data_IF_013104358219
#
_entry.id   IF_013104358219
#
_cell.length_a   1.000
_cell.length_b   1.000
_cell.length_c   1.000
_cell.angle_alpha   90.00
_cell.angle_beta   90.00
_cell.angle_gamma   90.00
#
_symmetry.space_group_name_H-M   'P 1'
#
loop_
_entity.id
_entity.type
_entity.pdbx_description
1 polymer ?
#
# COMPACT_ATOMS: atom_id res chain seq x y z
N UNK A 1 -11.02 -32.63 -10.30
CA UNK A 1 -10.12 -30.92 -10.47
C UNK A 1 -9.70 -30.80 -8.31
N UNK A 2 -11.14 -31.01 -7.73
CA UNK A 2 -11.18 -30.50 -6.10
C UNK A 2 -9.54 -30.90 -5.66
N UNK A 3 -9.09 -32.31 -5.97
CA UNK A 3 -7.85 -33.08 -5.46
C UNK A 3 -6.83 -32.25 -5.52
N UNK A 4 -6.85 -31.41 -6.83
CA UNK A 4 -5.33 -30.99 -7.71
C UNK A 4 -5.23 -29.70 -6.84
N UNK A 5 -6.39 -28.58 -6.55
CA UNK A 5 -6.68 -27.32 -6.30
C UNK A 5 -6.32 -27.27 -4.63
N UNK A 6 -6.54 -28.55 -4.23
CA UNK A 6 -6.82 -29.09 -2.40
C UNK A 6 -4.81 -29.11 -2.08
N UNK A 7 -4.51 -30.32 -3.32
CA UNK A 7 -3.13 -30.27 -2.95
C UNK A 7 -2.17 -28.85 -3.63
N UNK A 8 -2.56 -27.91 -4.36
CA UNK A 8 -1.65 -26.78 -4.13
C UNK A 8 -2.50 -25.96 -3.05
N UNK A 9 -3.35 -25.91 -2.55
CA UNK A 9 -3.66 -24.74 -1.30
C UNK A 9 -2.81 -25.14 -0.40
N UNK A 10 -2.27 -26.35 0.08
CA UNK A 10 -1.68 -27.01 1.10
C UNK A 10 0.02 -27.02 0.69
N UNK A 11 0.49 -27.15 -0.69
CA UNK A 11 1.71 -26.64 -1.07
C UNK A 11 1.94 -25.13 -0.56
N UNK A 12 1.19 -24.28 -0.81
CA UNK A 12 1.19 -23.02 -0.99
C UNK A 12 0.47 -22.29 0.70
N UNK A 13 0.52 -23.56 1.27
CA UNK A 13 0.37 -22.77 3.16
C UNK A 13 1.49 -22.69 3.69
N UNK A 14 2.85 -23.19 3.39
CA UNK A 14 3.50 -22.85 4.12
C UNK A 14 4.30 -21.62 3.44
N UNK A 15 4.50 -21.32 2.30
CA UNK A 15 4.85 -20.14 1.78
C UNK A 15 3.87 -18.98 2.05
N UNK A 16 2.81 -19.07 1.96
CA UNK A 16 2.04 -18.25 2.83
C UNK A 16 2.02 -17.82 3.82
N UNK A 17 2.30 -19.01 5.03
CA UNK A 17 2.53 -18.64 6.35
C UNK A 17 3.85 -17.77 6.14
N UNK A 18 4.80 -18.42 5.70
CA UNK A 18 6.56 -17.53 5.62
C UNK A 18 6.56 -16.29 5.03
N UNK A 19 5.72 -15.54 4.43
CA UNK A 19 5.09 -14.34 3.60
C UNK A 19 4.98 -13.53 5.22
N UNK A 20 3.50 -14.25 5.69
CA UNK A 20 3.12 -13.74 6.88
C UNK A 20 3.82 -13.65 7.64
N UNK A 21 5.04 -14.04 8.35
CA UNK A 21 5.70 -13.94 9.32
C UNK A 21 6.52 -13.28 9.10
N UNK A 22 7.10 -12.56 7.84
CA UNK A 22 7.93 -12.02 6.77
C UNK A 22 7.67 -10.49 6.99
N UNK A 23 6.07 -10.76 6.92
CA UNK A 23 5.23 -9.47 6.67
C UNK A 23 4.57 -8.82 8.31
N UNK A 24 5.21 -9.84 9.35
CA UNK A 24 5.06 -9.60 10.64
C UNK A 24 5.70 -8.96 11.69
N UNK A 25 6.81 -8.34 11.12
CA UNK A 25 7.62 -7.85 11.68
C UNK A 25 7.20 -6.16 11.92
N UNK A 26 6.99 -5.43 13.00
CA UNK A 26 6.07 -4.42 13.46
C UNK A 26 6.93 -3.06 12.18
N UNK A 27 8.56 -3.46 12.20
CA UNK A 27 8.57 -2.45 10.82
C UNK A 27 8.38 -2.10 9.52
N UNK A 28 8.03 -4.23 9.22
CA UNK A 28 7.82 -4.32 7.65
C UNK A 28 6.43 -3.53 7.93
N UNK A 29 5.36 -4.23 8.78
CA UNK A 29 3.43 -3.26 9.04
C UNK A 29 3.70 -1.92 8.59
N UNK A 30 4.88 -1.18 9.56
CA UNK A 30 4.64 0.54 9.17
C UNK A 30 5.19 0.78 8.44
N UNK A 31 6.05 0.51 7.19
CA UNK A 31 6.54 0.41 5.98
C UNK A 31 5.27 -0.05 4.71
N UNK A 32 4.95 -0.87 5.48
CA UNK A 32 3.32 -0.97 4.42
C UNK A 32 2.35 -0.01 4.75
N UNK A 33 2.37 0.23 5.80
CA UNK A 33 1.28 1.23 6.56
C UNK A 33 1.81 2.81 6.07
N UNK A 34 2.91 3.54 6.11
CA UNK A 34 3.69 4.67 5.61
C UNK A 34 3.09 4.82 4.04
N UNK A 35 3.51 3.71 3.24
CA UNK A 35 2.99 3.80 1.84
C UNK A 35 1.80 3.78 1.67
N UNK A 36 0.79 3.08 2.26
CA UNK A 36 -0.86 3.17 2.29
C UNK A 36 -0.97 4.49 2.50
N UNK A 37 -0.68 5.08 3.43
CA UNK A 37 -1.26 6.22 4.02
C UNK A 37 -0.79 7.43 3.29
N UNK A 38 0.61 7.59 2.54
CA UNK A 38 0.84 8.47 1.66
C UNK A 38 0.52 8.60 0.26
N UNK A 39 -0.24 6.79 -0.53
CA UNK A 39 -0.84 7.02 -1.56
C UNK A 39 -2.44 7.33 -1.41
N UNK A 40 -2.63 6.89 -0.21
CA UNK A 40 -3.82 7.53 0.08
C UNK A 40 -4.14 9.24 -0.05
N UNK A 41 -3.02 9.52 0.68
CA UNK A 41 -3.56 11.20 1.31
C UNK A 41 -3.35 11.93 -0.30
N UNK A 42 -2.42 11.59 -1.04
CA UNK A 42 -1.32 12.33 -1.96
C UNK A 42 -1.36 12.17 -3.22
N UNK A 43 -2.23 10.74 -3.83
CA UNK A 43 -2.02 10.29 -4.81
C UNK A 43 -3.36 9.90 -5.37
N UNK A 44 -3.96 9.05 -4.80
CA UNK A 44 -5.41 8.55 -4.66
C UNK A 44 -6.76 9.89 -4.77
N UNK A 45 -7.40 10.01 -5.66
CA UNK A 45 -8.64 10.64 -5.59
C UNK A 45 -9.62 10.29 -5.00
N UNK A 46 -10.35 10.66 -3.96
CA UNK A 46 -11.64 9.83 -3.32
C UNK A 46 -12.71 9.99 -4.28
N UNK A 47 -13.17 8.89 -4.40
CA UNK A 47 -14.47 8.55 -5.49
C UNK A 47 -15.19 9.92 -5.27
N UNK A 48 -15.82 9.97 -4.24
CA UNK A 48 -16.93 11.28 -3.70
C UNK A 48 -16.61 12.63 -4.49
N UNK A 49 -15.34 13.07 -4.23
CA UNK A 49 -14.95 14.49 -4.10
C UNK A 49 -14.38 14.71 -5.44
N UNK A 50 -13.69 13.91 -5.74
CA UNK A 50 -12.25 13.90 -7.18
C UNK A 50 -11.69 14.30 -6.63
N UNK A 51 -10.91 14.75 -5.26
CA UNK A 51 -9.92 15.25 -4.74
C UNK A 51 -9.19 14.01 -3.72
N UNK A 52 -8.00 14.24 -3.50
CA UNK A 52 -6.91 13.72 -2.27
C UNK A 52 -7.47 14.10 -1.49
N UNK A 53 -7.49 13.33 -0.58
CA UNK A 53 -7.89 13.61 1.18
C UNK A 53 -6.97 14.97 1.36
N UNK A 54 -5.60 15.54 1.08
CA UNK A 54 -4.41 16.39 1.21
C UNK A 54 -4.67 17.83 0.86
N UNK A 55 -5.54 17.15 -0.49
CA UNK A 55 -6.29 18.69 -0.96
C UNK A 55 -7.25 19.23 -0.94
N UNK A 56 -8.44 18.17 -0.09
CA UNK A 56 -9.22 18.41 0.90
C UNK A 56 -9.52 19.46 1.68
N UNK A 57 -8.07 18.98 2.78
CA UNK A 57 -7.82 19.32 3.47
C UNK A 57 -6.88 20.60 3.17
N UNK A 58 -6.57 21.42 2.38
CA UNK A 58 -6.01 22.32 2.12
C UNK A 58 -4.13 22.29 2.24
N UNK A 59 -3.79 21.41 2.68
CA UNK A 59 -2.38 20.92 3.04
C UNK A 59 -1.70 21.04 1.55
N UNK A 60 -2.13 20.60 0.18
CA UNK A 60 -1.74 20.57 -1.05
C UNK A 60 -2.41 21.26 -1.86
N UNK A 61 -2.26 22.17 -2.87
CA UNK A 61 -3.20 22.20 -3.54
C UNK A 61 -3.78 21.57 -4.54
N UNK A 62 -3.02 20.59 -5.35
CA UNK A 62 -3.61 19.32 -5.77
C UNK A 62 -3.04 18.33 -5.60
N UNK A 63 -3.64 17.23 -6.08
CA UNK A 63 -3.12 15.49 -5.96
C UNK A 63 -1.49 15.64 -6.62
N UNK A 64 -0.49 14.90 -5.58
CA UNK A 64 0.44 14.60 -6.65
C UNK A 64 0.50 12.92 -7.48
N UNK A 65 0.86 12.93 -8.95
CA UNK A 65 1.64 11.80 -9.70
C UNK A 65 1.96 10.70 -8.67
N UNK A 66 2.16 9.65 -9.22
CA UNK A 66 3.45 8.89 -8.61
C UNK A 66 4.35 8.94 -8.64
N UNK A 67 4.27 9.24 -9.86
CA UNK A 67 5.98 9.87 -10.26
C UNK A 67 6.30 11.09 -10.25
N UNK A 68 5.83 11.68 -9.49
CA UNK A 68 6.21 13.45 -8.66
C UNK A 68 5.98 12.83 -7.18
N UNK A 69 5.69 11.82 -7.01
CA UNK A 69 5.99 11.42 -5.49
C UNK A 69 7.68 10.52 -5.09
N UNK A 70 7.71 9.97 -6.17
CA UNK A 70 8.88 9.19 -6.50
C UNK A 70 10.10 9.76 -6.61
N UNK A 71 9.89 11.64 -7.12
CA UNK A 71 10.58 11.97 -6.87
C UNK A 71 11.09 12.73 -5.93
N UNK A 72 10.33 13.23 -5.23
CA UNK A 72 10.29 13.76 -3.76
C UNK A 72 11.66 13.47 -3.30
N UNK A 73 13.20 14.23 -2.90
CA UNK A 73 13.72 14.13 -2.34
C UNK A 73 13.79 14.08 -0.52
N UNK A 74 14.22 13.31 -0.07
CA UNK A 74 14.23 13.56 1.32
C UNK A 74 14.75 14.97 1.84
N UNK A 75 14.55 16.18 2.47
CA UNK A 75 15.33 16.66 3.49
C UNK A 75 15.99 16.33 3.90
N UNK A 76 17.66 16.54 4.26
CA UNK A 76 18.45 16.04 5.10
C UNK A 76 18.47 16.31 6.52
#
# INVERSE_FOLDING_TARGET
MESLNGSLRRLNSAYRRRTNTCAKSVGGLQRTLDIYWIIHNFVRSHFTTGKVPAAALGIIGRGLSLTQLLMVQKAA
#
